data_IF_980622904641
#
_entry.id   IF_980622904641
#
_cell.length_a   1.000
_cell.length_b   1.000
_cell.length_c   1.000
_cell.angle_alpha   90.00
_cell.angle_beta   90.00
_cell.angle_gamma   90.00
#
_symmetry.space_group_name_H-M   'P 1'
#
loop_
_entity.id
_entity.type
_entity.pdbx_description
1 polymer ?
#
# COMPACT_ATOMS: atom_id res chain seq x y z
N UNK A 1 -12.08 -7.92 -4.79
CA UNK A 1 -12.32 -8.18 -2.95
C UNK A 1 -12.75 -6.24 -3.24
N UNK A 2 -13.78 -6.21 -3.03
CA UNK A 2 -14.59 -4.64 -2.86
C UNK A 2 -13.52 -4.03 -1.29
N UNK A 3 -13.03 -3.10 -1.40
CA UNK A 3 -11.96 -2.31 -0.68
C UNK A 3 -12.98 -1.32 -0.09
N UNK A 4 -13.08 -1.41 1.25
CA UNK A 4 -13.26 -0.11 2.19
C UNK A 4 -12.51 0.68 2.65
N UNK A 5 -13.14 2.34 2.32
CA UNK A 5 -12.34 3.34 2.38
C UNK A 5 -12.18 3.95 3.51
N UNK A 6 -10.69 3.76 3.90
CA UNK A 6 -10.04 3.97 4.72
C UNK A 6 -10.18 6.00 5.33
N UNK A 7 -10.62 6.28 6.79
CA UNK A 7 -10.63 7.14 7.36
C UNK A 7 -9.09 7.75 7.30
N UNK A 8 -9.12 9.30 7.66
CA UNK A 8 -7.61 9.77 7.86
C UNK A 8 -6.61 9.48 8.21
N UNK A 9 -7.03 8.68 9.54
CA UNK A 9 -5.87 8.29 10.49
C UNK A 9 -5.60 6.96 9.91
N UNK A 10 -6.91 6.40 9.58
CA UNK A 10 -6.42 4.81 8.71
C UNK A 10 -5.21 4.52 7.77
N UNK A 11 -5.61 6.02 6.79
CA UNK A 11 -4.78 6.17 5.40
C UNK A 11 -3.42 6.86 6.69
N UNK A 12 -2.86 7.48 7.47
CA UNK A 12 -1.77 7.93 7.76
C UNK A 12 -0.84 6.72 8.04
N UNK A 13 -1.64 5.52 8.86
CA UNK A 13 -0.81 4.26 9.35
C UNK A 13 -0.40 3.38 8.29
N UNK A 14 -1.08 3.66 7.12
CA UNK A 14 -1.19 2.64 5.65
C UNK A 14 0.03 3.12 5.20
N UNK A 15 -0.48 4.49 5.22
CA UNK A 15 1.13 5.25 4.55
C UNK A 15 2.77 5.39 4.66
N UNK A 16 2.42 5.04 5.89
CA UNK A 16 3.54 4.75 6.45
C UNK A 16 4.21 3.18 6.50
N UNK A 17 3.01 2.37 6.51
CA UNK A 17 3.09 0.56 5.99
C UNK A 17 3.32 0.88 4.06
N UNK A 18 3.12 1.28 3.85
CA UNK A 18 3.69 1.32 2.47
C UNK A 18 5.12 1.94 2.44
N UNK A 19 5.57 2.75 2.95
CA UNK A 19 6.79 3.95 2.77
C UNK A 19 7.81 2.70 3.35
N UNK A 20 7.20 1.83 4.60
CA UNK A 20 8.77 1.30 5.35
C UNK A 20 8.85 -0.49 4.65
N UNK A 21 9.55 -0.31 3.66
CA UNK A 21 9.86 -1.73 3.36
C UNK A 21 10.42 -2.91 4.14
N UNK A 22 9.87 -2.59 5.79
CA UNK A 22 9.78 -3.57 6.97
C UNK A 22 8.38 -3.65 8.06
N UNK A 23 8.43 -4.60 8.39
CA UNK A 23 7.48 -4.83 9.07
C UNK A 23 7.73 -3.94 10.98
N UNK A 24 6.60 -3.45 11.18
CA UNK A 24 6.78 -2.60 12.11
C UNK A 24 5.98 -2.56 13.57
N UNK A 25 6.32 -2.33 14.61
CA UNK A 25 5.25 -2.27 15.66
C UNK A 25 4.24 -0.94 16.06
N UNK A 26 3.25 -0.92 16.49
CA UNK A 26 2.48 0.31 16.60
C UNK A 26 2.98 1.35 17.60
N UNK A 27 4.30 1.08 18.12
CA UNK A 27 5.09 2.03 18.82
C UNK A 27 5.89 2.48 17.45
N UNK A 28 6.45 2.26 16.78
CA UNK A 28 7.52 2.48 15.99
C UNK A 28 6.34 3.19 14.87
N UNK A 29 5.15 2.82 14.36
CA UNK A 29 4.57 3.65 13.90
C UNK A 29 3.99 5.01 14.56
N UNK A 30 3.78 4.82 15.92
CA UNK A 30 3.47 6.11 16.32
C UNK A 30 4.24 6.85 16.36
N UNK A 31 5.95 6.86 16.59
CA UNK A 31 6.90 7.72 17.07
C UNK A 31 7.19 8.37 15.12
N UNK A 32 6.55 7.85 14.31
CA UNK A 32 6.57 7.97 12.92
C UNK A 32 5.35 8.54 12.14
N UNK A 33 4.35 8.75 12.93
CA UNK A 33 3.53 9.49 12.32
C UNK A 33 2.90 10.66 13.21
N UNK A 34 3.10 11.86 13.07
CA UNK A 34 2.80 13.19 13.66
C UNK A 34 1.38 13.19 13.97
N UNK A 35 1.23 13.19 15.16
CA UNK A 35 0.15 13.95 15.77
C UNK A 35 -0.70 12.36 16.26
N UNK A 36 -0.32 10.96 15.99
CA UNK A 36 -1.06 10.49 16.27
C UNK A 36 -0.06 9.34 18.05
N UNK A 37 -1.10 9.07 19.18
CA UNK A 37 -0.88 8.61 19.69
C UNK A 37 -0.69 7.14 19.47
N UNK A 38 -0.11 6.50 20.50
CA UNK A 38 0.11 5.05 20.53
C UNK A 38 -1.04 4.02 20.75
N UNK A 39 -1.78 4.91 21.72
CA UNK A 39 -3.32 3.76 21.57
C UNK A 39 -4.32 4.31 20.32
N UNK A 40 -4.13 5.62 19.70
CA UNK A 40 -4.76 5.42 18.00
C UNK A 40 -4.15 4.89 17.46
N UNK A 41 -2.97 4.38 17.10
CA UNK A 41 -2.47 3.70 16.35
C UNK A 41 -2.84 2.15 16.48
N UNK A 42 -2.99 1.40 17.71
CA UNK A 42 -3.28 0.57 17.81
C UNK A 42 -4.14 -0.02 17.53
N UNK A 43 -5.38 1.18 17.79
CA UNK A 43 -6.62 1.14 17.67
C UNK A 43 -7.07 0.76 16.29
N UNK A 44 -6.20 1.75 15.51
CA UNK A 44 -6.49 1.36 13.49
C UNK A 44 -5.44 0.54 13.10
N UNK A 45 -4.98 -0.38 13.85
CA UNK A 45 -4.08 -1.69 13.26
C UNK A 45 -5.11 -3.04 13.95
N UNK A 46 -6.21 -2.80 15.02
CA UNK A 46 -7.01 -3.81 14.90
C UNK A 46 -7.88 -4.02 13.65
N UNK A 47 -8.56 -2.46 13.35
CA UNK A 47 -9.77 -2.76 12.63
C UNK A 47 -8.93 -2.70 11.27
N UNK A 48 -7.75 -2.18 11.05
CA UNK A 48 -7.09 -2.58 9.63
C UNK A 48 -7.03 -4.30 9.26
N UNK A 49 -6.76 -4.89 10.91
CA UNK A 49 -6.85 -6.06 10.22
C UNK A 49 -7.82 -6.76 10.68
N UNK A 50 -9.17 -6.59 11.08
CA UNK A 50 -9.88 -6.84 10.63
C UNK A 50 -10.75 -6.53 9.41
N UNK A 51 -10.52 -5.93 8.83
CA UNK A 51 -10.65 -6.22 7.19
C UNK A 51 -9.36 -6.94 6.32
N UNK A 52 -8.61 -7.32 6.97
CA UNK A 52 -7.40 -7.69 5.76
C UNK A 52 -6.57 -7.16 4.96
N UNK A 53 -6.54 -5.57 6.09
CA UNK A 53 -5.74 -4.43 4.83
C UNK A 53 -4.12 -5.03 5.56
N UNK A 54 -3.87 -5.52 6.87
CA UNK A 54 -2.48 -5.45 7.47
C UNK A 54 -2.41 -7.07 8.43
N UNK A 55 -1.36 -7.44 7.88
CA UNK A 55 -1.10 -8.97 8.95
C UNK A 55 -0.31 -8.79 9.92
N UNK A 56 -0.26 -9.95 11.29
CA UNK A 56 0.56 -9.67 11.43
C UNK A 56 2.26 -10.71 11.19
N UNK A 57 3.47 -10.11 11.03
CA UNK A 57 4.30 -11.00 10.45
C UNK A 57 5.12 -10.83 10.96
N UNK A 58 5.03 -10.77 12.46
CA UNK A 58 6.00 -11.37 13.82
C UNK A 58 6.18 -10.63 15.08
N UNK A 59 6.98 -10.80 15.55
CA UNK A 59 6.97 -10.28 16.89
C UNK A 59 7.90 -9.66 17.38
N UNK A 60 8.62 -8.64 17.79
CA UNK A 60 9.43 -7.67 18.09
C UNK A 60 9.74 -7.81 20.13
N UNK A 61 10.90 -6.63 19.96
CA UNK A 61 11.21 -7.02 21.83
C UNK A 61 10.95 -5.14 21.53
N UNK A 62 9.99 -4.36 22.36
CA UNK A 62 10.41 -3.33 23.00
C UNK A 62 11.39 -3.48 24.35
N UNK A 63 11.01 -2.23 24.88
CA UNK A 63 11.95 -2.09 25.84
C UNK A 63 11.75 -2.89 27.09
N UNK A 64 10.77 -2.80 27.18
CA UNK A 64 10.04 -3.36 28.55
C UNK A 64 8.86 -4.62 28.10
N UNK A 65 8.60 -5.29 26.86
CA UNK A 65 7.25 -5.88 26.41
C UNK A 65 7.91 -6.34 24.98
N UNK A 66 7.16 -7.52 24.89
CA UNK A 66 6.83 -8.28 23.47
C UNK A 66 5.42 -7.19 22.58
N UNK A 67 6.36 -7.31 21.49
CA UNK A 67 4.83 -6.54 20.37
C UNK A 67 4.81 -7.18 19.19
N UNK A 68 3.81 -7.08 18.44
CA UNK A 68 3.29 -7.26 17.03
C UNK A 68 4.23 -6.71 16.65
N UNK A 69 4.43 -7.16 15.11
CA UNK A 69 4.70 -6.63 14.69
C UNK A 69 3.69 -6.79 12.74
N UNK A 70 3.39 -5.70 12.30
CA UNK A 70 2.20 -5.59 10.75
C UNK A 70 2.98 -5.19 9.90
N UNK A 71 2.61 -5.50 8.70
CA UNK A 71 2.96 -5.85 7.57
C UNK A 71 1.61 -5.57 6.68
N UNK A 72 1.70 -4.84 5.40
CA UNK A 72 0.76 -4.20 4.80
C UNK A 72 0.74 -6.03 4.00
N UNK A 73 -0.92 -6.18 3.70
CA UNK A 73 -1.30 -6.78 2.69
C UNK A 73 -2.20 -6.67 1.63
N UNK A 74 -2.16 -5.49 1.20
CA UNK A 74 -2.50 -5.06 0.08
C UNK A 74 -1.25 -3.24 -0.12
N UNK A 75 -0.96 -3.77 -1.40
CA UNK A 75 -0.12 -1.95 -1.84
C UNK A 75 -0.86 -1.16 -2.17
N UNK A 76 -0.56 0.36 -1.95
CA UNK A 76 -0.53 1.58 -2.09
C UNK A 76 -1.71 1.93 -3.16
N UNK A 77 -0.78 0.93 -4.55
CA UNK A 77 -1.63 0.94 -5.86
C UNK A 77 -2.64 -0.15 -6.13
N UNK A 78 -2.75 -1.06 -5.53
CA UNK A 78 -3.58 -1.74 -5.58
C UNK A 78 -5.27 -0.97 -4.67
N UNK A 79 -5.16 -0.60 -3.40
CA UNK A 79 -5.93 0.47 -2.94
C UNK A 79 -6.59 1.11 -3.58
N UNK A 80 -5.67 2.45 -4.13
CA UNK A 80 -6.07 3.17 -4.84
C UNK A 80 -6.78 3.10 -5.99
N UNK A 81 -6.02 1.98 -7.10
CA UNK A 81 -6.98 1.67 -7.96
C UNK A 81 -8.12 1.05 -7.99
N UNK A 82 -8.80 0.59 -6.59
CA UNK A 82 -10.02 -0.27 -6.18
C UNK A 82 -10.77 1.08 -6.38
N UNK A 83 -10.81 2.31 -6.39
CA UNK A 83 -11.72 3.59 -6.27
C UNK A 83 -11.80 4.32 -7.26
N UNK A 84 -10.91 3.61 -8.29
CA UNK A 84 -11.03 4.72 -9.49
C UNK A 84 -11.68 4.23 -10.55
N UNK A 85 -12.44 4.64 -11.84
CA UNK A 85 -13.16 3.76 -12.64
C UNK A 85 -12.01 3.72 -13.57
N UNK A 86 -12.08 2.42 -14.53
CA UNK A 86 -10.88 1.78 -15.28
C UNK A 86 -10.97 2.84 -16.34
N UNK A 87 -11.91 3.83 -16.60
CA UNK A 87 -11.55 4.93 -18.17
C UNK A 87 -10.38 6.00 -17.38
N UNK A 88 -10.75 6.20 -16.05
CA UNK A 88 -9.54 7.00 -15.58
C UNK A 88 -9.03 6.85 -15.48
N UNK A 89 -8.73 5.42 -15.01
CA UNK A 89 -7.11 5.10 -14.79
C UNK A 89 -6.53 5.02 -16.18
N UNK A 90 -7.00 4.71 -17.39
CA UNK A 90 -6.50 4.87 -18.62
C UNK A 90 -6.23 6.05 -19.27
N UNK A 91 -7.19 6.94 -18.45
CA UNK A 91 -6.74 8.42 -19.02
C UNK A 91 -5.32 8.67 -18.01
N UNK A 92 -5.39 8.57 -16.67
CA UNK A 92 -3.85 9.17 -15.81
C UNK A 92 -2.79 8.51 -16.68
N UNK A 93 -2.86 6.83 -17.02
CA UNK A 93 -1.96 6.29 -17.61
C UNK A 93 -1.60 6.81 -18.57
N UNK A 94 -2.23 7.26 -20.11
CA UNK A 94 -1.91 8.47 -20.54
C UNK A 94 -0.85 9.22 -20.78
N UNK A 95 -1.75 10.44 -19.62
CA UNK A 95 -1.07 11.59 -19.29
C UNK A 95 -0.32 11.14 -18.73
N UNK A 96 0.80 10.37 -18.10
CA UNK A 96 1.90 9.93 -17.34
C UNK A 96 2.70 9.76 -18.22
N UNK A 97 2.54 8.83 -19.85
CA UNK A 97 2.76 8.38 -20.68
C UNK A 97 3.27 10.28 -21.63
N UNK A 98 2.57 11.00 -21.59
CA UNK A 98 2.76 12.18 -22.46
C UNK A 98 3.40 12.80 -21.98
N UNK A 99 3.28 13.06 -20.70
CA UNK A 99 4.30 13.79 -19.77
C UNK A 99 5.44 13.63 -19.29
N UNK A 100 5.83 12.45 -18.87
CA UNK A 100 7.16 11.63 -18.56
C UNK A 100 7.88 11.94 -19.53
N UNK A 101 9.18 12.93 -19.71
CA UNK A 101 10.55 12.44 -20.50
C UNK A 101 11.56 12.27 -19.63
N UNK A 102 11.50 10.28 -18.43
CA UNK A 102 12.09 9.84 -18.49
C UNK A 102 12.27 8.60 -19.07
N UNK A 103 12.98 8.65 -20.16
CA UNK A 103 13.33 7.77 -21.24
C UNK A 103 13.13 6.25 -20.47
N UNK A 104 13.79 6.07 -19.05
CA UNK A 104 14.07 4.68 -18.15
C UNK A 104 12.80 4.40 -18.15
N UNK A 105 12.43 5.48 -17.61
CA UNK A 105 10.69 4.86 -17.29
C UNK A 105 9.75 4.03 -18.39
N UNK A 106 9.37 4.90 -19.38
CA UNK A 106 9.08 4.42 -20.63
C UNK A 106 9.01 3.42 -21.30
N UNK A 107 10.69 2.96 -21.49
CA UNK A 107 11.24 1.98 -22.18
C UNK A 107 10.34 0.92 -20.65
N UNK A 108 10.60 0.46 -19.25
CA UNK A 108 10.45 -0.27 -18.42
C UNK A 108 8.80 -0.17 -18.71
N UNK A 109 8.16 0.28 -19.04
CA UNK A 109 6.26 0.51 -19.08
C UNK A 109 6.42 -0.19 -20.47
N UNK A 110 6.44 0.01 -21.62
CA UNK A 110 6.97 -0.42 -22.89
C UNK A 110 6.86 -2.44 -22.63
N UNK A 111 7.94 -2.82 -22.20
CA UNK A 111 8.68 -3.85 -21.57
C UNK A 111 7.58 -4.74 -20.62
N UNK A 112 7.08 -3.94 -19.61
CA UNK A 112 5.64 -4.67 -19.02
C UNK A 112 4.31 -4.72 -19.74
N UNK A 113 4.54 -3.58 -20.89
CA UNK A 113 3.01 -4.35 -21.74
C UNK A 113 3.49 -5.22 -22.32
N UNK A 114 4.68 -5.68 -23.35
CA UNK A 114 5.05 -6.32 -24.41
C UNK A 114 4.76 -7.74 -23.66
N UNK A 115 4.96 -8.01 -22.24
CA UNK A 115 5.36 -9.02 -21.32
C UNK A 115 3.40 -9.52 -21.23
N UNK A 116 2.73 -8.45 -20.28
CA UNK A 116 1.64 -8.71 -20.52
C UNK A 116 0.65 -8.96 -21.83
N UNK A 117 1.21 -9.00 -22.89
CA UNK A 117 0.34 -8.92 -24.06
C UNK A 117 1.13 -10.36 -24.41
N UNK A 118 2.01 -11.07 -24.22
CA UNK A 118 2.13 -12.30 -24.37
C UNK A 118 1.96 -13.05 -23.26
N UNK A 119 1.59 -13.02 -22.43
CA UNK A 119 0.50 -13.77 -21.50
C UNK A 119 -0.68 -13.83 -21.79
N UNK A 120 -1.32 -12.94 -22.41
CA UNK A 120 -2.69 -12.72 -23.17
C UNK A 120 -2.95 -13.57 -23.68
N UNK A 121 -1.98 -13.67 -25.11
CA UNK A 121 -2.46 -14.33 -26.16
C UNK A 121 -1.95 -15.81 -26.06
N UNK A 122 -0.91 -16.19 -25.32
CA UNK A 122 -1.54 -17.48 -25.06
C UNK A 122 -2.10 -18.12 -24.08
N UNK A 123 -3.52 -17.52 -23.68
CA UNK A 123 -4.05 -17.75 -22.87
C UNK A 123 -5.60 -17.69 -23.85
N UNK A 124 -5.31 -17.64 -24.81
CA UNK A 124 -6.43 -17.70 -25.91
C UNK A 124 -5.88 -18.98 -26.86
#
# INVERSE_FOLDING_TARGET
>A
MEYVQLTKRENQVMDILWKENHKMSANEIAQTTEGLSIYTVSQVLQHLLSIGYVKVSGIGKNKKSIARLYSPCISESEYISSFIKKETFEELTLHFIQNNDDLESIIKLEKLIEQKKKELNQKV
#
